data_IF_641134996550
#
_entry.id   IF_641134996550
#
_cell.length_a   1.000
_cell.length_b   1.000
_cell.length_c   1.000
_cell.angle_alpha   90.00
_cell.angle_beta   90.00
_cell.angle_gamma   90.00
#
_symmetry.space_group_name_H-M   'P 1'
#
loop_
_entity.id
_entity.type
_entity.pdbx_description
1 polymer ?
#
# COMPACT_ATOMS: atom_id res chain seq x y z
N UNK A 1 19.26 4.63 13.84
CA UNK A 1 18.63 5.90 13.22
C UNK A 1 17.96 5.68 12.04
N UNK A 2 17.86 4.97 10.96
CA UNK A 2 17.07 4.56 9.70
C UNK A 2 15.55 4.37 9.81
N UNK A 3 15.28 3.50 10.99
CA UNK A 3 14.08 2.90 11.22
C UNK A 3 13.09 4.12 12.00
N UNK A 4 13.78 4.62 12.43
CA UNK A 4 13.14 5.76 13.23
C UNK A 4 12.46 6.63 12.58
N UNK A 5 13.48 7.07 11.70
CA UNK A 5 12.81 8.00 10.30
C UNK A 5 11.99 7.61 9.37
N UNK A 6 11.79 6.24 9.28
CA UNK A 6 11.00 5.48 8.19
C UNK A 6 9.45 5.65 8.85
N UNK A 7 9.34 5.41 10.43
CA UNK A 7 8.18 5.43 11.07
C UNK A 7 7.39 7.07 11.32
N UNK A 8 8.79 7.93 10.83
CA UNK A 8 8.09 9.04 11.08
C UNK A 8 7.75 10.09 9.75
N UNK A 9 8.31 8.87 8.44
CA UNK A 9 7.97 9.19 7.30
C UNK A 9 6.46 8.49 6.80
N UNK A 10 5.94 7.45 7.74
CA UNK A 10 4.74 6.53 7.84
C UNK A 10 3.92 7.50 8.12
N UNK A 11 4.17 8.16 9.26
CA UNK A 11 2.90 9.05 9.81
C UNK A 11 2.87 10.46 9.12
N UNK A 12 3.39 10.92 8.54
CA UNK A 12 3.36 11.78 7.37
C UNK A 12 3.20 11.24 6.35
N UNK A 13 3.22 10.04 5.28
CA UNK A 13 1.95 9.81 4.75
C UNK A 13 0.64 9.34 5.06
N UNK A 14 0.66 8.53 6.25
CA UNK A 14 -0.94 8.86 6.36
C UNK A 14 -1.43 10.45 6.73
N UNK A 15 -1.14 11.11 6.92
CA UNK A 15 -1.61 12.42 7.46
C UNK A 15 -1.26 12.75 6.15
N UNK A 16 -1.11 12.76 4.48
CA UNK A 16 -1.33 13.46 3.69
C UNK A 16 -2.50 12.09 2.99
N UNK A 17 -2.15 11.17 3.28
CA UNK A 17 -4.06 10.28 3.06
C UNK A 17 -5.30 11.08 3.38
N UNK A 18 -4.77 11.43 4.66
CA UNK A 18 -6.10 11.89 5.44
C UNK A 18 -6.72 13.26 4.92
N UNK A 19 -5.61 13.86 4.25
CA UNK A 19 -5.57 15.03 3.51
C UNK A 19 -6.17 14.96 2.01
N UNK A 20 -6.44 13.67 1.47
CA UNK A 20 -6.32 13.39 0.31
C UNK A 20 -5.23 13.42 -0.93
N UNK A 21 -4.37 13.59 -0.42
CA UNK A 21 -2.70 14.19 -1.33
C UNK A 21 -2.37 12.99 -1.43
N UNK A 22 -3.05 12.12 -2.33
CA UNK A 22 -2.65 10.34 -2.48
C UNK A 22 -0.80 10.03 -3.24
N UNK A 23 -0.80 11.14 -4.06
CA UNK A 23 0.53 11.23 -4.70
C UNK A 23 1.54 11.74 -3.16
N UNK A 24 1.43 12.44 -2.73
CA UNK A 24 2.58 12.91 -1.55
C UNK A 24 2.56 11.69 -0.35
N UNK A 25 1.65 11.00 -0.31
CA UNK A 25 1.44 9.81 0.80
C UNK A 25 2.31 8.84 0.31
N UNK A 26 2.21 8.76 -1.09
CA UNK A 26 3.25 7.44 -2.03
C UNK A 26 4.59 7.91 -1.60
N UNK A 27 4.98 9.29 -1.62
CA UNK A 27 6.08 9.38 -2.39
C UNK A 27 7.14 9.14 -0.56
N UNK A 28 5.95 9.61 0.51
CA UNK A 28 6.21 9.54 1.78
C UNK A 28 6.76 8.09 2.33
N UNK A 29 5.40 7.36 1.83
CA UNK A 29 5.92 5.44 1.94
C UNK A 29 7.30 5.32 1.24
N UNK A 30 7.64 5.73 -0.14
CA UNK A 30 8.62 5.58 -0.53
C UNK A 30 9.96 5.77 -0.23
N UNK A 31 10.14 6.81 0.75
CA UNK A 31 11.43 7.26 1.61
C UNK A 31 10.73 6.45 2.84
N UNK A 32 10.35 6.08 3.21
CA UNK A 32 10.15 5.48 4.58
C UNK A 32 10.62 3.71 4.27
N UNK A 33 10.14 3.49 2.68
CA UNK A 33 11.03 1.69 2.77
C UNK A 33 12.29 2.00 2.00
N UNK A 34 12.51 3.32 1.51
CA UNK A 34 14.02 3.18 1.28
C UNK A 34 14.90 3.52 2.25
N UNK A 35 14.52 3.56 3.66
CA UNK A 35 15.09 4.06 4.85
C UNK A 35 15.21 2.83 5.65
N UNK A 36 14.02 1.78 5.37
CA UNK A 36 13.63 0.54 5.98
C UNK A 36 12.25 -0.24 4.97
N UNK A 37 12.93 -1.09 3.92
CA UNK A 37 12.31 -2.14 3.51
C UNK A 37 11.40 -3.18 4.07
N UNK A 38 11.86 -3.23 5.51
CA UNK A 38 11.12 -4.03 5.97
C UNK A 38 9.78 -3.70 6.86
N UNK A 39 9.69 -2.39 7.05
CA UNK A 39 8.68 -1.96 7.42
C UNK A 39 7.17 -1.62 7.14
N UNK A 40 6.89 -3.13 7.31
CA UNK A 40 5.13 -3.40 7.12
C UNK A 40 4.39 -1.98 7.08
N UNK A 41 3.96 -1.49 8.10
CA UNK A 41 3.03 -0.03 7.82
C UNK A 41 3.23 1.03 6.68
N UNK A 42 4.44 0.87 6.34
CA UNK A 42 4.72 2.00 5.30
C UNK A 42 4.07 1.00 4.14
N UNK A 43 4.48 -0.21 3.74
CA UNK A 43 3.93 -0.68 2.85
C UNK A 43 2.30 -1.25 2.45
N UNK A 44 1.80 -1.21 3.92
CA UNK A 44 0.21 -0.95 3.89
C UNK A 44 -0.36 0.63 3.48
N UNK A 45 0.21 1.37 4.30
CA UNK A 45 0.09 2.66 3.74
C UNK A 45 0.14 3.04 2.18
N UNK A 46 1.26 2.52 1.67
CA UNK A 46 1.57 2.70 0.09
C UNK A 46 0.23 2.07 -0.62
N UNK A 47 0.13 1.02 0.10
CA UNK A 47 -1.43 0.58 -0.87
C UNK A 47 -2.23 0.70 -0.91
N UNK A 48 -2.69 1.61 0.26
CA UNK A 48 -4.06 2.49 0.42
C UNK A 48 -3.37 3.28 -0.65
N UNK A 49 -3.02 4.34 -0.76
CA UNK A 49 -2.44 5.43 -1.41
C UNK A 49 -2.45 4.65 -2.97
N UNK A 50 -2.19 3.71 -3.17
CA UNK A 50 -2.22 3.57 -4.73
C UNK A 50 -3.81 3.00 -5.04
N UNK A 51 -4.42 3.13 -3.72
CA UNK A 51 -5.97 2.36 -4.09
C UNK A 51 -6.53 3.65 -4.46
N UNK A 52 -6.18 4.44 -3.80
CA UNK A 52 -6.74 5.86 -3.55
C UNK A 52 -6.04 6.97 -5.13
N UNK A 53 -5.26 6.35 -5.78
CA UNK A 53 -5.28 6.44 -6.79
C UNK A 53 -5.61 6.04 -8.01
N UNK A 54 -6.69 5.01 -7.94
CA UNK A 54 -6.94 4.03 -8.69
C UNK A 54 -5.96 3.21 -9.25
N UNK A 55 -4.71 3.01 -8.80
CA UNK A 55 -3.54 2.48 -9.53
C UNK A 55 -3.66 1.13 -8.61
N UNK A 56 -4.72 0.27 -9.02
CA UNK A 56 -5.05 -1.04 -8.94
C UNK A 56 -3.44 -2.34 -8.82
N UNK A 57 -2.43 -1.81 -9.47
CA UNK A 57 -1.59 -2.90 -9.91
C UNK A 57 -0.23 -2.94 -8.57
N UNK A 58 -0.08 -1.43 -8.45
CA UNK A 58 0.82 -0.68 -7.56
C UNK A 58 -0.08 -1.30 -6.22
N UNK A 59 -0.89 -0.97 -5.85
CA UNK A 59 -1.90 -1.35 -4.75
C UNK A 59 -1.56 -2.64 -3.80
N UNK A 60 -2.11 -3.48 -5.12
CA UNK A 60 -1.66 -5.15 -4.79
C UNK A 60 -0.28 -5.37 -4.51
N UNK A 61 0.76 -5.16 -5.42
CA UNK A 61 1.97 -5.39 -5.08
C UNK A 61 2.56 -4.93 -3.96
N UNK A 62 1.86 -3.69 -3.30
CA UNK A 62 2.30 -3.10 -2.07
C UNK A 62 1.51 -3.84 -0.72
N UNK A 63 -0.04 -4.69 -0.94
CA UNK A 63 -0.40 -4.80 -0.30
C UNK A 63 0.26 -6.83 -0.09
N UNK A 64 0.63 -7.10 -1.43
CA UNK A 64 1.34 -8.62 -1.32
C UNK A 64 2.57 -8.92 -0.54
N UNK A 65 3.27 -7.67 -0.69
CA UNK A 65 4.47 -7.40 0.52
C UNK A 65 4.18 -7.35 1.99
N UNK A 66 3.44 -6.63 2.16
CA UNK A 66 2.73 -6.23 2.97
C UNK A 66 2.34 -7.42 4.15
N UNK A 67 1.45 -8.36 3.61
CA UNK A 67 1.56 -9.78 4.45
C UNK A 67 2.42 -10.71 4.22
N UNK A 68 3.37 -10.55 3.02
CA UNK A 68 4.70 -11.22 3.26
C UNK A 68 5.43 -10.59 5.22
N UNK A 69 5.52 -9.60 4.94
CA UNK A 69 5.94 -8.90 6.18
C UNK A 69 5.35 -9.44 7.86
N UNK A 70 4.11 -9.28 7.65
CA UNK A 70 3.03 -9.34 8.41
C UNK A 70 1.76 -10.57 8.79
N UNK A 71 2.15 -11.34 7.79
CA UNK A 71 0.80 -12.34 7.80
C UNK A 71 -0.20 -12.51 8.86
N UNK A 72 0.22 -12.35 9.98
CA UNK A 72 -0.63 -12.56 11.07
C UNK A 72 -1.16 -11.20 11.87
N UNK A 73 -1.23 -9.69 10.76
CA UNK A 73 -1.93 -8.63 11.32
C UNK A 73 -3.54 -8.98 11.05
N UNK A 74 -4.02 -8.16 12.53
CA UNK A 74 -5.39 -7.75 12.82
C UNK A 74 -6.35 -7.72 10.77
N UNK A 75 -5.59 -7.01 10.36
CA UNK A 75 -6.20 -6.46 8.99
C UNK A 75 -5.53 -7.38 7.60
N UNK A 76 -4.51 -8.45 8.10
CA UNK A 76 -4.60 -9.30 7.33
C UNK A 76 -5.21 -9.77 6.34
N UNK A 77 -6.41 -10.01 7.06
CA UNK A 77 -7.89 -10.50 6.49
C UNK A 77 -8.32 -9.83 5.20
N UNK A 78 -8.51 -8.64 6.22
CA UNK A 78 -9.20 -7.54 4.86
C UNK A 78 -8.13 -7.44 3.57
N UNK A 79 -6.83 -6.95 4.01
CA UNK A 79 -6.15 -6.90 2.78
C UNK A 79 -5.95 -7.79 2.01
N UNK A 80 -6.38 -8.90 2.44
CA UNK A 80 -6.20 -10.61 1.47
C UNK A 80 -7.45 -10.51 0.75
N UNK A 81 -8.35 -9.64 1.29
CA UNK A 81 -9.59 -9.81 0.82
C UNK A 81 -9.72 -8.55 -0.85
N UNK A 82 -9.32 -7.70 -0.29
CA UNK A 82 -8.52 -6.07 -1.01
C UNK A 82 -7.96 -6.74 -2.29
N UNK A 83 -6.95 -7.59 -2.38
CA UNK A 83 -6.55 -8.35 -3.02
C UNK A 83 -6.74 -9.40 -4.02
N UNK A 84 -7.73 -9.64 -3.62
CA UNK A 84 -8.58 -11.23 -4.20
C UNK A 84 -9.63 -10.26 -5.23
N UNK A 85 -10.39 -9.03 -4.57
CA UNK A 85 -10.86 -8.14 -5.91
C UNK A 85 -10.17 -7.23 -6.61
N UNK A 86 -9.32 -6.67 -6.09
CA UNK A 86 -7.79 -5.88 -7.39
C UNK A 86 -7.99 -7.43 -8.58
N UNK A 87 -7.50 -8.55 -7.97
CA UNK A 87 -7.30 -9.38 -9.31
C UNK A 87 -8.26 -9.68 -9.97
N UNK A 88 -9.46 -10.03 -9.36
CA UNK A 88 -10.88 -10.32 -9.99
C UNK A 88 -11.17 -8.96 -11.09
N UNK A 89 -11.00 -7.82 -10.62
CA UNK A 89 -11.39 -6.47 -11.50
C UNK A 89 -10.65 -6.46 -12.58
N UNK A 90 -9.16 -6.95 -12.23
CA UNK A 90 -7.99 -6.86 -13.69
C UNK A 90 -8.20 -7.93 -14.21
N UNK A 91 -8.65 -9.08 -14.10
CA UNK A 91 -9.26 -10.11 -14.87
C UNK A 91 -10.76 -10.10 -15.90
N UNK A 92 -11.63 -9.27 -15.01
CA UNK A 92 -12.98 -8.99 -15.91
C UNK A 92 -12.58 -7.63 -16.67
N UNK A 93 -11.48 -6.30 -16.68
CA UNK A 93 -11.42 -5.29 -17.14
C UNK A 93 -10.76 -5.78 -18.41
N UNK A 94 -10.40 -7.05 -18.58
CA UNK A 94 -9.18 -7.59 -19.57
C UNK A 94 -10.48 -8.58 -20.61
N UNK A 95 -11.77 -8.69 -20.19
CA UNK A 95 -12.63 -9.96 -20.80
C UNK A 95 -13.64 -8.84 -21.75
N UNK A 96 -13.88 -7.42 -22.25
CA UNK A 96 -14.61 -6.53 -22.67
C UNK A 96 -14.24 -6.09 -23.97
N UNK A 97 -12.93 -7.10 -24.60
CA UNK A 97 -12.45 -6.53 -26.16
C UNK A 97 -12.84 -7.76 -26.54
N UNK A 98 -13.96 -8.27 -27.48
CA UNK A 98 -14.36 -8.72 -28.56
C UNK A 98 -15.64 -8.18 -28.96
#
# INVERSE_FOLDING_TARGET
MARAVAEAQVKRGDRELERGRYDAAVEEFQQALANDATLAPAWRGLGVAHLMRHDEESARKAYEKYLQLSPAAADARDIRRAIAELNARAKMGNGLEK
#
